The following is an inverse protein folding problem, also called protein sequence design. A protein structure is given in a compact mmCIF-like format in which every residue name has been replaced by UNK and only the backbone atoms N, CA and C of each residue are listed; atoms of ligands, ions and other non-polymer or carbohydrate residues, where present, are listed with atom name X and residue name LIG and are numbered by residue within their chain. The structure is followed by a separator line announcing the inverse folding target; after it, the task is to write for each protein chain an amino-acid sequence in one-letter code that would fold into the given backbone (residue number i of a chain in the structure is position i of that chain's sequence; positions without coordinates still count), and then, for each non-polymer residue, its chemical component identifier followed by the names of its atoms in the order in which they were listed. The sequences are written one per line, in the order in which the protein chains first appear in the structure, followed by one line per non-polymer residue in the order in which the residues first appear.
data_IF_734371185464
#
_entry.id   IF_734371185464
#
_cell.length_a   1.000
_cell.length_b   1.000
_cell.length_c   1.000
_cell.angle_alpha   90.00
_cell.angle_beta   90.00
_cell.angle_gamma   90.00
#
_symmetry.space_group_name_H-M   'P 1'
#
loop_
_entity.id
_entity.type
_entity.pdbx_description
1 polymer ?
#
# COMPACT_ATOMS: atom_id res chain seq x y z
N UNK A 1 4.42 14.33 12.65
CA UNK A 1 3.90 12.85 12.27
C UNK A 1 4.52 11.62 12.62
N UNK A 2 4.08 10.90 12.78
CA UNK A 2 5.48 9.40 12.96
C UNK A 2 5.81 8.98 11.66
N UNK A 3 6.76 8.89 11.38
CA UNK A 3 7.29 8.16 9.59
C UNK A 3 6.63 7.42 9.14
N UNK A 4 6.33 6.34 9.97
CA UNK A 4 5.81 4.97 9.48
C UNK A 4 4.54 5.59 8.76
N UNK A 5 3.42 6.24 9.84
CA UNK A 5 2.08 6.59 9.44
C UNK A 5 2.43 7.45 8.19
N UNK A 6 3.26 7.87 8.02
CA UNK A 6 3.29 8.97 7.29
C UNK A 6 3.73 8.44 5.46
N UNK A 7 4.30 7.56 5.90
CA UNK A 7 4.77 6.54 4.54
C UNK A 7 3.12 5.45 4.34
N UNK A 8 2.51 5.59 4.91
CA UNK A 8 1.21 4.94 4.77
C UNK A 8 0.33 5.58 4.07
N UNK A 9 0.38 7.05 4.50
CA UNK A 9 -0.42 8.29 3.77
C UNK A 9 -0.03 8.57 2.23
N UNK A 10 1.58 8.41 2.24
CA UNK A 10 2.45 9.18 1.25
C UNK A 10 2.48 7.60 0.03
N UNK A 11 2.48 6.73 0.34
CA UNK A 11 2.39 5.42 -0.69
C UNK A 11 0.84 5.27 -1.08
N UNK A 12 -0.14 5.66 -0.21
CA UNK A 12 -1.40 5.48 -0.86
C UNK A 12 -1.69 6.65 -1.89
N UNK A 13 -1.53 7.62 -1.73
CA UNK A 13 -1.18 8.96 -2.48
C UNK A 13 -0.97 8.24 -4.12
N UNK A 14 0.28 8.10 -4.07
CA UNK A 14 1.05 7.61 -5.40
C UNK A 14 0.63 6.62 -6.36
N UNK A 15 -0.29 5.45 -5.30
CA UNK A 15 -0.76 4.22 -5.86
C UNK A 15 -2.18 5.12 -6.53
N UNK A 16 -3.09 6.17 -5.62
CA UNK A 16 -3.74 6.60 -6.15
C UNK A 16 -4.09 6.94 -7.23
N UNK A 17 -2.48 7.81 -7.73
CA UNK A 17 -2.69 8.46 -9.31
C UNK A 17 -2.12 7.53 -10.44
N UNK A 18 -1.50 6.90 -9.73
CA UNK A 18 -1.08 5.91 -10.72
C UNK A 18 -2.15 4.74 -11.42
N UNK A 19 -2.85 4.61 -10.45
CA UNK A 19 -4.13 3.58 -10.97
C UNK A 19 -5.12 4.61 -11.95
N UNK A 20 -5.01 5.32 -11.08
CA UNK A 20 -6.18 6.55 -11.19
C UNK A 20 -5.92 6.77 -13.15
N UNK A 21 -5.38 7.67 -12.77
CA UNK A 21 -4.92 8.49 -14.01
C UNK A 21 -3.64 8.37 -14.54
N UNK A 22 -2.81 7.51 -14.02
CA UNK A 22 -1.35 6.77 -14.80
C UNK A 22 -0.34 7.99 -14.55
N UNK A 23 -0.41 8.40 -13.67
CA UNK A 23 0.60 9.16 -13.25
C UNK A 23 1.39 8.79 -11.86
N UNK A 24 2.68 9.18 -12.80
CA UNK A 24 3.74 8.93 -12.34
C UNK A 24 4.51 7.66 -12.41
N UNK A 25 5.07 6.71 -11.67
CA UNK A 25 5.76 5.56 -12.11
C UNK A 25 5.68 4.27 -11.40
N UNK A 26 5.57 2.72 -11.83
CA UNK A 26 5.45 1.83 -11.32
C UNK A 26 7.22 1.73 -10.73
N UNK A 27 8.13 2.46 -11.37
CA UNK A 27 9.15 2.44 -10.95
C UNK A 27 9.28 2.95 -9.34
N UNK A 28 9.00 4.22 -9.55
CA UNK A 28 8.60 4.97 -8.48
C UNK A 28 7.73 4.19 -7.14
N UNK A 29 6.96 3.58 -7.24
CA UNK A 29 6.24 2.74 -6.09
C UNK A 29 6.41 1.86 -5.88
N UNK A 30 7.49 1.11 -6.84
CA UNK A 30 7.66 -0.32 -6.62
C UNK A 30 9.25 -0.04 -5.69
N UNK A 31 9.98 1.53 -5.71
CA UNK A 31 10.93 1.77 -4.74
C UNK A 31 11.13 1.84 -3.42
N UNK A 32 9.31 1.98 -3.21
CA UNK A 32 9.55 2.27 -1.72
C UNK A 32 9.26 0.78 -0.96
N UNK A 33 9.21 -0.31 -1.77
CA UNK A 33 9.29 -1.59 -1.32
C UNK A 33 10.26 -2.43 -0.98
N UNK A 34 10.23 -3.43 -0.01
CA UNK A 34 11.70 -4.08 0.00
C UNK A 34 11.86 -5.52 -1.28
N UNK A 35 13.51 -5.50 -1.33
CA UNK A 35 13.46 -6.67 -2.31
C UNK A 35 12.78 -7.93 -2.14
N UNK A 36 12.58 -8.35 -0.89
CA UNK A 36 11.93 -9.46 -0.20
C UNK A 36 10.47 -9.10 0.42
N UNK A 37 9.60 -7.92 0.06
CA UNK A 37 8.42 -8.04 -0.03
C UNK A 37 7.35 -8.68 -0.48
N UNK A 38 6.59 -9.00 0.90
CA UNK A 38 5.39 -10.26 0.20
C UNK A 38 4.20 -9.44 0.84
N UNK A 39 2.99 -10.00 0.10
CA UNK A 39 1.46 -9.62 0.97
C UNK A 39 0.74 -10.64 0.90
N UNK A 40 -0.34 -10.31 1.51
CA UNK A 40 -1.68 -11.34 1.08
C UNK A 40 -2.50 -10.29 0.64
N UNK A 41 -2.96 -10.18 -0.13
CA UNK A 41 -4.15 -9.32 -0.89
C UNK A 41 -5.52 -9.87 -0.11
N UNK A 42 -6.40 -9.01 -0.86
CA UNK A 42 -8.03 -9.46 -0.35
C UNK A 42 -8.39 -11.02 -1.06
N UNK A 43 -7.84 -11.68 -2.08
CA UNK A 43 -8.03 -13.05 -2.55
C UNK A 43 -7.39 -13.88 -1.56
N UNK A 44 -6.27 -13.18 -1.10
CA UNK A 44 -5.80 -14.76 0.24
C UNK A 44 -4.61 -15.20 -0.81
N UNK A 45 -4.00 -15.02 -1.79
CA UNK A 45 -3.41 -15.27 -2.78
C UNK A 45 -2.02 -14.60 -2.41
N UNK A 46 -0.79 -15.40 -1.96
CA UNK A 46 0.35 -15.25 -1.51
C UNK A 46 1.28 -14.09 -2.66
N UNK A 47 1.50 -13.24 -2.62
CA UNK A 47 2.48 -12.31 -3.51
C UNK A 47 3.62 -12.04 -3.36
N UNK A 48 4.32 -11.93 -4.05
CA UNK A 48 6.37 -11.53 -3.95
C UNK A 48 6.42 -10.07 -4.89
N UNK A 49 7.96 -9.63 -4.46
CA UNK A 49 8.03 -8.49 -4.88
C UNK A 49 7.43 -8.42 -6.53
N UNK A 50 8.28 -9.89 -7.07
CA UNK A 50 8.10 -9.94 -8.81
C UNK A 50 6.52 -9.37 -9.06
N UNK A 51 5.46 -10.48 -8.38
CA UNK A 51 4.16 -10.35 -8.69
C UNK A 51 3.84 -8.71 -8.76
N UNK A 52 4.02 -7.84 -7.14
CA UNK A 52 3.39 -6.67 -6.94
C UNK A 52 3.90 -6.29 -8.61
N UNK A 53 5.67 -5.78 -8.37
CA UNK A 53 6.00 -5.23 -9.60
C UNK A 53 5.04 -5.61 -10.71
N UNK A 54 4.89 -6.72 -11.44
CA UNK A 54 4.45 -7.03 -12.10
C UNK A 54 2.94 -6.07 -12.62
N UNK A 55 2.43 -6.51 -11.38
CA UNK A 55 0.25 -5.78 -11.09
C UNK A 55 0.82 -4.05 -11.49
N UNK A 56 1.40 -3.91 -11.01
CA UNK A 56 1.83 -2.14 -11.18
C UNK A 56 2.22 -1.69 -12.09
N UNK A 57 3.57 -2.63 -12.76
CA UNK A 57 3.63 -1.86 -14.30
C UNK A 57 2.20 -1.73 -15.76
N UNK A 58 1.32 -2.99 -14.96
CA UNK A 58 0.58 -3.13 -15.81
C UNK A 58 -0.68 -2.41 -15.40
N UNK A 59 -0.87 -2.01 -14.64
CA UNK A 59 -2.05 -1.41 -13.99
C UNK A 59 -2.28 0.13 -14.04
N UNK A 60 -1.49 0.84 -14.28
CA UNK A 60 -1.92 2.09 -14.64
C UNK A 60 -2.41 3.07 -15.66
N UNK A 61 -3.86 3.72 -15.00
CA UNK A 61 -4.75 4.11 -15.20
C UNK A 61 -5.63 3.47 -15.71
N UNK A 62 -5.71 2.02 -15.09
CA UNK A 62 -6.35 0.93 -15.09
C UNK A 62 -8.06 0.96 -14.16
N UNK A 63 -7.97 2.09 -13.47
CA UNK A 63 -8.93 2.13 -12.25
C UNK A 63 -9.50 3.82 -12.65
N UNK A 64 -9.62 4.49 -13.79
CA UNK A 64 -10.26 5.79 -13.36
C UNK A 64 -11.13 6.56 -12.49
N UNK A 65 -10.98 7.38 -11.95
CA UNK A 65 -11.73 7.29 -10.79
C UNK A 65 -11.71 7.40 -9.41
N UNK A 66 -10.53 6.16 -9.37
CA UNK A 66 -10.09 5.69 -8.07
C UNK A 66 -10.00 6.72 -7.07
N UNK A 67 -10.46 7.10 -5.92
CA UNK A 67 -10.30 7.24 -4.52
C UNK A 67 -10.17 6.83 -3.47
N UNK A 68 -8.47 6.84 -3.19
CA UNK A 68 -8.82 5.93 -1.66
C UNK A 68 -8.47 7.18 -0.45
N UNK A 69 -9.03 6.54 0.60
CA UNK A 69 -9.20 7.28 1.68
C UNK A 69 -8.61 6.27 2.24
N UNK A 70 -7.17 6.75 3.64
CA UNK A 70 -6.65 5.54 4.53
C UNK A 70 -7.09 6.41 5.51
N UNK A 71 -7.74 5.78 6.65
CA UNK A 71 -8.24 6.51 8.27
C UNK A 71 -7.90 5.45 8.74
N UNK A 72 -7.88 5.42 10.59
CA UNK A 72 -7.60 4.61 11.73
C UNK A 72 -6.30 4.04 11.45
N UNK A 73 -5.27 4.61 11.21
CA UNK A 73 -3.80 4.74 11.39
C UNK A 73 -3.67 4.59 12.82
N UNK A 74 -2.86 3.28 13.05
CA UNK A 74 -1.94 3.00 14.69
C UNK A 74 -0.88 2.33 14.61
N UNK A 75 0.33 2.54 15.25
CA UNK A 75 1.11 1.65 15.77
C UNK A 75 0.81 1.18 16.54
N UNK A 76 1.19 -0.22 16.00
CA UNK A 76 0.63 -1.86 16.73
C UNK A 76 2.35 -1.90 17.69
N UNK A 77 2.98 -1.94 16.82
CA UNK A 77 4.11 -1.93 17.56
C UNK A 77 5.67 -1.61 16.62
N UNK A 78 6.58 -0.83 17.63
CA UNK A 78 7.75 -0.03 17.07
C UNK A 78 8.63 -0.46 17.72
N UNK A 79 9.74 -0.75 16.63
CA UNK A 79 11.63 -1.50 17.45
C UNK A 79 12.88 -0.94 16.47
N UNK A 80 13.37 -0.92 16.81
CA UNK A 80 14.51 -0.01 16.37
C UNK A 80 15.14 -0.11 15.11
N UNK A 81 14.53 -0.28 14.19
CA UNK A 81 15.04 -0.44 12.95
C UNK A 81 13.53 -0.87 12.19
N UNK A 82 12.28 -0.71 12.83
CA UNK A 82 10.73 -0.85 11.70
C UNK A 82 9.44 -0.95 12.89
N UNK A 83 8.69 -1.34 12.05
CA UNK A 83 7.44 -1.25 13.03
C UNK A 83 6.34 -1.78 12.11
N UNK A 84 5.00 -2.37 12.91
CA UNK A 84 3.75 -2.77 12.73
C UNK A 84 2.81 -1.61 12.86
N UNK A 85 1.64 -1.53 11.44
CA UNK A 85 1.20 -0.67 11.35
C UNK A 85 -0.11 -1.37 10.95
N UNK A 86 -1.22 -0.55 11.55
CA UNK A 86 -2.78 -1.00 10.86
C UNK A 86 -3.30 0.00 10.65
N UNK A 87 -3.88 0.15 9.61
CA UNK A 87 -5.07 1.26 8.69
C UNK A 87 -5.78 0.77 8.30
N UNK A 88 -6.75 1.37 7.93
CA UNK A 88 -8.12 0.98 7.23
C UNK A 88 -8.12 1.86 6.07
N UNK A 89 -8.20 0.94 4.92
CA UNK A 89 -8.57 2.12 3.00
C UNK A 89 -9.94 1.39 2.60
N UNK A 90 -10.44 2.61 2.35
CA UNK A 90 -11.60 2.31 1.83
C UNK A 90 -11.12 2.75 0.09
N UNK A 91 -11.66 2.27 -1.05
CA UNK A 91 -11.65 2.53 -2.62
C UNK A 91 -12.97 2.73 -3.07
N UNK A 92 -13.15 3.56 -3.36
CA UNK A 92 -14.24 4.20 -4.01
C UNK A 92 -13.82 4.36 -5.78
N UNK A 93 -14.62 3.73 -6.69
CA UNK A 93 -14.70 3.32 -8.13
C UNK A 93 -15.81 5.02 -8.45
N UNK A 94 -15.19 5.27 -9.63
CA UNK A 94 -16.36 6.65 -10.72
C UNK A 94 -17.68 5.74 -10.79
N UNK A 95 -17.86 4.54 -10.57
CA UNK A 95 -19.48 4.05 -10.79
C UNK A 95 -20.12 4.15 -9.39
N UNK A 96 -19.33 4.55 -8.48
CA UNK A 96 -20.00 4.87 -6.66
C UNK A 96 -20.15 2.99 -6.19
N UNK A 97 -19.00 2.09 -6.82
CA UNK A 97 -18.95 1.10 -5.61
C UNK A 97 -17.75 0.98 -4.89
N UNK A 98 -17.80 0.64 -4.05
CA UNK A 98 -16.94 1.03 -2.31
C UNK A 98 -16.20 -0.52 -2.09
N UNK A 99 -14.92 -0.39 -1.57
CA UNK A 99 -14.67 -1.57 -0.87
C UNK A 99 -13.48 -0.97 0.08
N UNK A 100 -13.92 -1.63 2.03
CA UNK A 100 -13.04 -1.52 2.73
C UNK A 100 -12.54 -2.38 2.84
N UNK A 101 -11.31 -2.57 3.62
CA UNK A 101 -10.31 -3.18 4.18
C UNK A 101 -9.30 -2.87 5.28
N UNK A 102 -9.09 -3.35 6.46
CA UNK A 102 -8.05 -2.91 6.96
C UNK A 102 -6.42 -3.89 6.95
N UNK A 103 -5.96 -3.21 7.00
CA UNK A 103 -4.37 -3.46 6.32
C UNK A 103 -3.49 -3.78 7.87
N UNK A 104 -2.88 -4.45 7.60
CA UNK A 104 -1.52 -4.35 8.73
C UNK A 104 -0.21 -4.56 7.75
N UNK A 105 0.63 -3.70 8.14
CA UNK A 105 1.82 -3.67 7.46
C UNK A 105 3.13 -3.35 8.66
N UNK A 106 4.32 -4.31 7.59
CA UNK A 106 5.76 -3.95 8.38
C UNK A 106 6.63 -3.44 7.86
N UNK A 107 6.86 -2.60 8.62
CA UNK A 107 8.08 -1.80 7.56
C UNK A 107 9.33 -1.75 8.07
N UNK A 108 10.77 -1.40 7.66
CA UNK A 108 11.37 -1.61 8.02
C UNK A 108 12.33 -0.23 7.37
N UNK A 109 13.77 -0.10 8.06
CA UNK A 109 14.41 0.71 7.78
C UNK A 109 15.57 0.39 6.82
N UNK A 110 15.81 0.81 6.20
CA UNK A 110 16.88 0.53 5.12
C UNK A 110 17.72 1.50 4.40
N UNK A 111 19.04 1.74 4.65
CA UNK A 111 19.80 2.93 4.22
C UNK A 111 19.12 4.08 4.35
N UNK A 112 18.47 4.47 5.18
CA UNK A 112 18.31 5.56 5.91
C UNK A 112 16.73 6.28 5.44
N UNK A 113 16.20 5.39 4.91
CA UNK A 113 14.84 5.00 4.39
C UNK A 113 13.51 4.06 4.87
N UNK A 114 12.29 4.06 4.69
CA UNK A 114 11.32 3.30 5.60
C UNK A 114 10.76 2.94 4.14
N UNK A 115 11.03 1.03 4.08
CA UNK A 115 10.45 0.21 2.96
C UNK A 115 9.40 -0.49 3.51
N UNK A 116 8.21 -0.96 3.03
CA UNK A 116 7.09 -1.76 3.12
C UNK A 116 7.84 -3.31 2.56
N UNK A 117 7.71 -4.07 4.41
CA UNK A 117 8.55 -5.43 4.10
C UNK A 117 7.30 -6.45 3.96
N UNK A 118 5.92 -6.31 4.63
CA UNK A 118 5.29 -7.04 4.14
C UNK A 118 3.63 -6.35 4.27
N UNK A 119 2.43 -6.98 3.47
CA UNK A 119 0.89 -6.52 3.71
C UNK A 119 0.09 -7.33 3.82
N UNK A 120 -0.61 -7.69 4.83
CA UNK A 120 -1.54 -8.16 4.99
C UNK A 120 -3.07 -7.72 5.33
N UNK A 121 -3.86 -7.77 3.90
CA UNK A 121 -5.22 -7.48 3.67
C UNK A 121 -6.22 -8.26 4.23
N UNK A 122 -7.67 -7.54 4.80
CA UNK A 122 -8.53 -8.42 5.41
C UNK A 122 -9.65 -7.66 4.71
N UNK A 123 -11.15 -7.85 3.81
CA UNK A 123 -12.22 -7.12 3.48
C UNK A 123 -12.82 -6.80 5.00
N UNK A 124 -13.51 -5.81 4.95
CA UNK A 124 -14.56 -5.31 6.13
C UNK A 124 -16.10 -5.58 5.26
N UNK A 125 -16.64 -6.25 6.24
CA UNK A 125 -17.90 -6.57 6.10
C UNK A 125 -18.29 -7.87 4.42
#
# INVERSE_FOLDING_TARGET
MNPYLQEVLDAHVLIERWLSQGEGSAEALMSRFAAEFTMIPLSGEKMDYPTVSRFFHEAGASRPGLHIVVDQTKIISEWHDGAAVLYRERQTLADGSENVRWSTAIFQQAEGRIVWRHLQETRRG
#
